data_IF_332538378622
#
_entry.id   IF_332538378622
#
_cell.length_a   1.000
_cell.length_b   1.000
_cell.length_c   1.000
_cell.angle_alpha   90.00
_cell.angle_beta   90.00
_cell.angle_gamma   90.00
#
_symmetry.space_group_name_H-M   'P 1'
#
loop_
_entity.id
_entity.type
_entity.pdbx_description
1 polymer ?
#
# COMPACT_ATOMS: atom_id res chain seq x y z
N UNK A 1 18.77 -27.18 62.66
CA UNK A 1 18.87 -26.82 61.52
C UNK A 1 17.49 -27.89 60.86
N UNK A 2 16.81 -27.93 59.89
CA UNK A 2 16.27 -26.72 58.66
C UNK A 2 15.22 -27.50 58.28
N UNK A 3 14.48 -26.05 58.74
CA UNK A 3 12.86 -26.55 58.60
C UNK A 3 11.95 -25.46 57.81
N UNK A 4 12.72 -23.94 58.68
CA UNK A 4 11.76 -22.59 58.54
C UNK A 4 12.37 -21.91 57.02
N UNK A 5 12.74 -22.29 56.37
CA UNK A 5 13.33 -21.94 55.03
C UNK A 5 13.05 -22.50 53.52
N UNK A 6 11.83 -23.47 53.84
CA UNK A 6 11.05 -24.04 52.62
C UNK A 6 9.72 -23.62 52.16
N UNK A 7 8.93 -22.92 53.41
CA UNK A 7 8.11 -22.31 52.98
C UNK A 7 8.04 -20.17 52.29
N UNK A 8 9.30 -20.29 52.40
CA UNK A 8 9.18 -18.90 51.61
C UNK A 8 9.44 -18.56 50.05
N UNK A 9 10.08 -19.83 49.78
CA UNK A 9 10.17 -20.23 48.26
C UNK A 9 8.79 -19.80 47.35
N UNK A 10 8.00 -20.96 47.95
CA UNK A 10 7.07 -21.05 47.13
C UNK A 10 5.53 -19.84 47.09
N UNK A 11 5.84 -18.64 47.89
CA UNK A 11 5.25 -17.67 47.82
C UNK A 11 5.64 -16.29 46.55
N UNK A 12 7.14 -16.56 46.46
CA UNK A 12 7.67 -15.54 45.46
C UNK A 12 7.22 -16.30 43.85
N UNK A 13 7.35 -17.47 43.69
CA UNK A 13 7.10 -17.86 42.11
C UNK A 13 5.58 -17.88 42.07
N UNK A 14 4.83 -17.76 42.72
CA UNK A 14 3.01 -17.38 42.70
C UNK A 14 2.66 -15.98 41.91
N UNK A 15 3.83 -14.43 42.04
CA UNK A 15 3.13 -13.23 41.94
C UNK A 15 3.56 -13.15 40.58
N UNK A 16 4.94 -14.14 40.01
CA UNK A 16 5.14 -14.28 38.54
C UNK A 16 4.62 -14.15 37.40
N UNK A 17 3.10 -14.89 37.58
CA UNK A 17 2.46 -14.87 36.45
C UNK A 17 1.36 -13.87 36.30
N UNK A 18 1.07 -12.67 36.74
CA UNK A 18 -0.06 -11.67 36.85
C UNK A 18 0.13 -10.98 35.53
N UNK A 19 1.41 -11.00 35.16
CA UNK A 19 1.73 -9.39 34.15
C UNK A 19 2.39 -9.81 33.20
N UNK A 20 1.31 -10.11 32.40
CA UNK A 20 1.57 -9.78 30.86
C UNK A 20 0.11 -9.94 29.97
N UNK A 21 -0.80 -9.67 30.24
CA UNK A 21 -2.21 -9.66 29.33
C UNK A 21 -1.77 -7.79 29.10
N UNK A 22 -0.86 -7.37 28.51
CA UNK A 22 -1.29 -6.12 27.30
C UNK A 22 -1.96 -6.81 26.46
N UNK A 23 -3.31 -6.26 26.55
CA UNK A 23 -4.63 -6.35 25.26
C UNK A 23 -4.11 -5.17 24.48
N UNK A 24 -4.04 -5.94 23.34
CA UNK A 24 -3.48 -4.96 22.01
C UNK A 24 -5.03 -4.62 21.60
N UNK A 25 -4.93 -2.86 21.63
CA UNK A 25 -6.45 -2.65 21.50
C UNK A 25 -6.61 -3.04 19.58
N UNK A 26 -7.61 -4.02 19.57
CA UNK A 26 -7.79 -4.37 18.40
C UNK A 26 -8.74 -3.19 17.72
N UNK A 27 -7.86 -2.41 16.99
CA UNK A 27 -8.40 -1.26 16.34
C UNK A 27 -9.74 -2.08 15.57
N UNK A 28 -11.11 -2.01 16.00
CA UNK A 28 -12.16 -2.53 15.14
C UNK A 28 -11.71 -1.97 13.29
N UNK A 29 -11.71 -2.72 12.85
CA UNK A 29 -11.75 -2.30 11.20
C UNK A 29 -12.97 -1.73 10.91
N UNK A 30 -12.99 -0.15 11.00
CA UNK A 30 -14.73 0.49 10.59
C UNK A 30 -15.13 -0.28 9.14
N UNK A 31 -16.13 -0.86 8.50
CA UNK A 31 -16.40 -0.80 7.38
C UNK A 31 -16.80 0.01 6.75
N UNK A 32 -15.99 -0.16 5.21
CA UNK A 32 -15.59 1.53 4.66
C UNK A 32 -17.23 1.50 4.02
N UNK A 33 -17.68 2.13 4.51
CA UNK A 33 -18.72 3.71 3.96
C UNK A 33 -19.00 3.49 2.40
N UNK A 34 -19.97 3.45 1.63
CA UNK A 34 -20.20 3.24 0.33
C UNK A 34 -20.55 4.81 0.01
N UNK A 35 -20.50 5.49 0.85
CA UNK A 35 -20.52 7.33 0.67
C UNK A 35 -19.49 7.68 0.38
N UNK A 36 -18.91 8.59 -0.60
CA UNK A 36 -17.53 9.33 -0.75
C UNK A 36 -17.47 10.24 0.57
N UNK A 37 -15.89 9.95 1.31
CA UNK A 37 -16.37 11.44 2.40
C UNK A 37 -15.71 12.31 1.74
N UNK A 38 -16.28 13.71 2.16
CA UNK A 38 -16.24 15.17 2.10
C UNK A 38 -15.09 15.67 2.12
N UNK A 39 -14.17 16.37 1.18
CA UNK A 39 -12.54 16.66 1.12
C UNK A 39 -12.45 17.24 2.53
N UNK A 40 -11.41 16.95 3.27
CA UNK A 40 -10.88 17.93 4.56
C UNK A 40 -9.64 17.99 4.53
N UNK A 41 -9.08 19.40 4.47
CA UNK A 41 -7.87 19.81 3.68
C UNK A 41 -6.69 19.77 5.24
N UNK A 42 -7.43 19.78 6.42
CA UNK A 42 -6.83 19.63 8.02
C UNK A 42 -6.39 18.06 8.06
N UNK A 43 -6.33 17.37 7.26
CA UNK A 43 -6.32 16.13 7.40
C UNK A 43 -4.95 15.99 6.45
N UNK A 44 -4.80 17.10 5.46
CA UNK A 44 -3.46 16.89 4.20
C UNK A 44 -2.77 18.37 4.95
N UNK A 45 -2.84 18.34 5.26
CA UNK A 45 -2.00 20.21 5.90
C UNK A 45 -0.61 20.00 6.26
N UNK A 46 -0.66 18.57 6.82
CA UNK A 46 0.90 18.02 7.58
C UNK A 46 1.41 17.65 6.34
N UNK A 47 1.34 17.12 5.03
CA UNK A 47 2.11 16.66 4.00
C UNK A 47 2.59 17.98 2.98
N UNK A 48 1.75 18.71 3.20
CA UNK A 48 2.52 19.76 1.90
C UNK A 48 3.97 19.86 2.97
N UNK A 49 4.43 19.75 3.96
CA UNK A 49 5.49 20.29 4.41
C UNK A 49 6.81 19.89 3.92
N UNK A 50 8.14 20.22 3.82
CA UNK A 50 9.03 19.38 3.40
C UNK A 50 9.38 18.61 4.82
N UNK A 51 9.61 16.86 4.72
CA UNK A 51 10.24 16.32 5.77
C UNK A 51 11.69 16.30 5.70
N UNK A 52 11.64 15.60 6.72
CA UNK A 52 13.36 14.74 7.31
C UNK A 52 13.56 13.25 6.56
N UNK A 53 12.47 12.79 6.70
CA UNK A 53 12.29 11.41 6.25
C UNK A 53 12.77 11.42 5.02
N UNK A 54 12.59 9.68 4.56
CA UNK A 54 12.66 9.15 3.01
C UNK A 54 12.34 7.74 3.39
N UNK A 55 11.70 7.36 2.12
CA UNK A 55 11.43 6.19 1.53
C UNK A 55 11.56 5.29 0.70
N UNK A 56 12.73 4.04 0.47
CA UNK A 56 13.19 3.58 -0.35
C UNK A 56 12.74 1.85 -0.73
N UNK A 57 12.94 1.16 -1.67
CA UNK A 57 12.41 0.19 -2.10
C UNK A 57 12.59 -0.12 -3.93
N UNK A 58 11.74 -1.25 -3.58
CA UNK A 58 11.57 -1.66 -4.83
C UNK A 58 10.61 -2.52 -5.39
N UNK A 59 9.64 -2.14 -6.81
CA UNK A 59 8.75 -2.09 -7.70
C UNK A 59 8.62 -2.92 -8.31
N UNK A 60 7.93 -4.45 -7.79
CA UNK A 60 7.40 -5.10 -9.03
C UNK A 60 6.11 -6.04 -9.12
N UNK A 61 5.70 -6.66 -10.47
CA UNK A 61 4.54 -7.33 -10.82
C UNK A 61 4.96 -8.64 -10.37
N UNK A 62 3.96 -9.25 -9.63
CA UNK A 62 4.54 -11.16 -10.23
C UNK A 62 3.53 -11.30 -11.17
N UNK A 63 4.24 -12.11 -12.07
CA UNK A 63 3.40 -12.56 -13.46
C UNK A 63 3.25 -13.99 -13.14
N UNK A 64 2.39 -14.53 -14.25
CA UNK A 64 1.92 -15.67 -13.74
C UNK A 64 2.59 -16.95 -13.59
N UNK A 65 3.80 -16.71 -14.02
CA UNK A 65 5.20 -17.56 -14.22
C UNK A 65 5.97 -17.52 -12.87
N UNK A 66 5.52 -16.67 -11.94
CA UNK A 66 5.93 -16.10 -10.78
C UNK A 66 7.27 -15.75 -10.62
N UNK A 67 7.83 -15.13 -11.57
CA UNK A 67 8.67 -14.26 -12.45
C UNK A 67 8.04 -12.55 -11.84
N UNK A 68 9.28 -11.86 -10.96
CA UNK A 68 9.33 -10.86 -10.88
C UNK A 68 9.33 -9.66 -12.48
N UNK A 69 8.10 -8.41 -12.21
CA UNK A 69 8.29 -8.16 -13.94
C UNK A 69 8.28 -6.28 -13.03
N UNK A 70 9.85 -5.82 -13.24
CA UNK A 70 10.01 -4.68 -13.21
C UNK A 70 9.56 -3.64 -14.43
N UNK A 71 9.62 -2.55 -14.00
CA UNK A 71 9.38 -1.63 -15.35
C UNK A 71 10.20 -0.15 -15.33
N UNK A 72 11.06 0.06 -16.30
CA UNK A 72 12.05 1.32 -16.14
C UNK A 72 11.25 2.59 -16.18
N UNK A 73 11.95 3.42 -15.70
CA UNK A 73 11.13 4.68 -15.70
C UNK A 73 9.37 5.05 -14.97
N UNK A 74 8.94 3.65 -14.65
CA UNK A 74 7.42 3.81 -14.28
C UNK A 74 7.41 4.67 -13.04
N UNK A 75 6.44 5.34 -13.11
CA UNK A 75 6.02 6.23 -11.65
C UNK A 75 5.41 5.81 -10.79
N UNK A 76 6.06 5.85 -9.52
CA UNK A 76 6.00 5.82 -8.22
C UNK A 76 5.20 6.79 -7.44
N UNK A 77 4.28 6.51 -6.34
CA UNK A 77 3.44 7.96 -6.41
C UNK A 77 3.79 7.69 -4.48
N UNK A 78 3.78 8.33 -4.08
CA UNK A 78 3.66 8.61 -2.77
C UNK A 78 2.63 9.77 -1.99
N UNK A 79 1.11 8.75 -1.68
CA UNK A 79 -0.28 9.38 -1.28
C UNK A 79 -0.53 9.05 0.13
N UNK A 80 -0.57 10.38 1.12
CA UNK A 80 -1.36 10.58 2.02
C UNK A 80 -2.08 9.90 2.19
N UNK A 81 -2.30 9.28 3.68
CA UNK A 81 -3.70 8.56 3.72
C UNK A 81 -4.47 9.32 4.87
N UNK A 82 -5.27 9.96 3.75
CA UNK A 82 -6.54 10.58 4.41
C UNK A 82 -7.99 10.41 4.32
N UNK A 83 -8.70 10.31 4.59
CA UNK A 83 -10.58 9.74 4.36
C UNK A 83 -10.60 9.57 3.15
N UNK A 84 -10.75 10.74 2.22
CA UNK A 84 -10.71 10.24 0.85
C UNK A 84 -9.57 9.80 -0.17
N UNK A 85 -8.44 9.80 -0.17
CA UNK A 85 -7.47 9.01 -0.47
C UNK A 85 -7.69 7.66 -0.04
N UNK A 86 -7.71 7.00 1.32
CA UNK A 86 -8.13 5.61 1.75
C UNK A 86 -9.52 5.12 0.98
N UNK A 87 -10.89 6.22 0.65
CA UNK A 87 -12.35 5.35 0.03
C UNK A 87 -11.47 5.27 -1.61
N UNK A 88 -10.87 6.20 -2.34
CA UNK A 88 -10.29 5.84 -3.50
C UNK A 88 -9.57 4.62 -3.59
N UNK A 89 -8.60 4.72 -2.10
CA UNK A 89 -7.92 2.89 -2.27
C UNK A 89 -8.36 1.90 -2.01
N UNK A 90 -9.63 1.98 -1.50
CA UNK A 90 -10.14 0.78 -1.22
C UNK A 90 -11.08 0.35 -2.23
N UNK A 91 -11.54 1.57 -2.86
CA UNK A 91 -12.51 1.07 -3.87
C UNK A 91 -11.69 0.99 -5.17
N UNK A 92 -10.90 1.25 -5.28
CA UNK A 92 -10.58 1.08 -6.80
C UNK A 92 -9.06 0.28 -7.08
N UNK A 93 -8.17 0.50 -5.78
CA UNK A 93 -7.01 -0.19 -5.78
C UNK A 93 -6.83 -1.85 -5.28
N UNK A 94 -7.72 -1.37 -3.34
CA UNK A 94 -8.14 -3.03 -2.94
C UNK A 94 -8.62 -3.64 -3.03
N UNK A 95 -10.14 -3.30 -3.41
CA UNK A 95 -11.02 -4.00 -4.32
C UNK A 95 -10.87 -4.27 -5.68
N UNK A 96 -9.88 -3.94 -6.49
CA UNK A 96 -9.54 -4.11 -7.96
C UNK A 96 -10.56 -3.91 -8.85
N UNK A 97 -11.09 -2.64 -8.91
CA UNK A 97 -12.53 -2.12 -10.07
C UNK A 97 -12.49 -2.66 -11.47
N UNK A 98 -10.72 -3.01 -11.55
CA UNK A 98 -10.80 -3.25 -13.37
C UNK A 98 -11.13 -4.65 -13.75
N UNK A 99 -11.55 -5.04 -15.21
CA UNK A 99 -11.97 -6.51 -15.28
C UNK A 99 -10.93 -6.79 -15.78
N UNK A 100 -10.02 -7.93 -14.68
CA UNK A 100 -9.19 -8.94 -15.50
C UNK A 100 -9.80 -9.79 -16.03
N UNK A 101 -9.59 -10.14 -17.71
CA UNK A 101 -10.48 -10.63 -18.28
C UNK A 101 -10.00 -11.81 -17.87
N UNK A 102 -10.91 -12.93 -17.35
CA UNK A 102 -11.06 -14.34 -17.11
C UNK A 102 -12.50 -15.39 -18.52
N UNK A 103 -11.61 -15.69 -18.75
CA UNK A 103 -12.98 -16.23 -19.73
C UNK A 103 -14.35 -16.54 -19.43
N UNK A 104 -15.38 -16.10 -20.10
CA UNK A 104 -16.87 -16.70 -20.20
C UNK A 104 -17.47 -15.71 -21.45
N UNK A 105 -16.92 -15.95 -22.75
CA UNK A 105 -17.89 -15.71 -23.73
C UNK A 105 -19.26 -15.73 -23.27
N UNK A 106 -20.36 -14.62 -22.98
CA UNK A 106 -21.56 -14.49 -23.61
C UNK A 106 -21.47 -13.42 -24.74
N UNK A 107 -22.60 -14.11 -25.48
CA UNK A 107 -22.72 -13.01 -26.55
C UNK A 107 -23.91 -11.42 -26.43
N UNK A 108 -23.63 -10.32 -26.99
CA UNK A 108 -24.60 -9.73 -26.87
C UNK A 108 -24.16 -8.37 -26.22
N UNK A 109 -23.20 -7.64 -25.99
CA UNK A 109 -23.16 -5.76 -26.93
C UNK A 109 -22.03 -5.33 -27.11
N UNK A 110 -22.18 -4.07 -27.91
CA UNK A 110 -21.02 -3.20 -28.73
C UNK A 110 -21.15 -2.16 -27.44
N UNK A 111 -20.22 -2.39 -26.28
CA UNK A 111 -19.45 -0.71 -25.39
C UNK A 111 -18.51 -1.05 -25.50
N UNK A 112 -17.57 0.11 -25.74
CA UNK A 112 -15.72 0.01 -25.98
C UNK A 112 -15.48 -0.30 -24.80
N UNK A 113 -14.80 -1.58 -25.04
CA UNK A 113 -14.58 -2.02 -23.54
C UNK A 113 -13.09 -1.77 -23.72
N UNK A 114 -12.66 -0.86 -23.13
CA UNK A 114 -11.11 -0.02 -22.67
C UNK A 114 -10.46 -1.28 -22.23
N UNK A 115 -9.18 -1.71 -22.69
CA UNK A 115 -8.07 -2.64 -22.27
C UNK A 115 -7.80 -2.32 -20.61
N UNK A 116 -8.12 -3.63 -19.95
CA UNK A 116 -7.84 -3.34 -18.16
C UNK A 116 -6.68 -2.31 -17.77
N UNK A 117 -5.87 -2.34 -18.99
CA UNK A 117 -4.31 -1.39 -18.49
C UNK A 117 -5.35 0.16 -18.34
N UNK A 118 -6.16 0.27 -19.60
CA UNK A 118 -6.89 1.35 -19.66
C UNK A 118 -7.82 2.01 -18.47
N UNK A 119 -8.24 1.25 -18.38
CA UNK A 119 -9.17 1.44 -17.07
C UNK A 119 -8.26 1.32 -15.50
N UNK A 120 -7.05 1.16 -15.43
CA UNK A 120 -6.20 0.89 -14.06
C UNK A 120 -5.64 2.47 -14.86
N UNK A 121 -5.14 2.89 -15.85
CA UNK A 121 -4.58 4.82 -16.04
C UNK A 121 -5.35 5.39 -15.66
N UNK A 122 -7.09 5.50 -16.14
CA UNK A 122 -8.12 5.87 -15.43
C UNK A 122 -7.88 6.32 -13.78
N UNK A 123 -7.95 4.29 -13.22
CA UNK A 123 -7.84 4.87 -11.41
C UNK A 123 -7.06 5.83 -11.28
N UNK A 124 -5.82 5.83 -11.72
CA UNK A 124 -4.58 6.47 -11.45
C UNK A 124 -5.12 8.08 -11.88
N UNK A 125 -4.78 8.19 -12.90
CA UNK A 125 -5.58 9.28 -13.46
C UNK A 125 -6.65 10.51 -12.89
N UNK A 126 -7.95 9.89 -12.37
CA UNK A 126 -9.11 10.42 -11.50
C UNK A 126 -8.04 11.03 -10.24
N UNK A 127 -7.11 10.35 -9.52
CA UNK A 127 -6.11 10.75 -8.00
C UNK A 127 -5.38 12.10 -8.74
N UNK A 128 -4.66 11.55 -9.68
CA UNK A 128 -3.53 13.06 -10.47
C UNK A 128 -3.91 13.74 -10.70
N UNK A 129 -5.37 13.81 -10.97
CA UNK A 129 -5.78 15.41 -11.94
C UNK A 129 -6.79 16.61 -10.66
N UNK A 130 -6.92 15.00 -10.09
CA UNK A 130 -7.63 15.95 -8.12
C UNK A 130 -6.62 17.23 -8.05
N UNK A 131 -6.85 18.75 -8.36
CA UNK A 131 -6.29 19.58 -7.77
C UNK A 131 -5.93 20.19 -6.42
N UNK A 132 -6.88 19.35 -5.55
CA UNK A 132 -6.99 19.55 -4.29
C UNK A 132 -5.78 18.49 -3.67
N UNK A 133 -5.25 17.15 -4.18
CA UNK A 133 -4.87 16.55 -3.72
C UNK A 133 -3.30 16.67 -4.55
N UNK A 134 -3.27 17.21 -5.54
CA UNK A 134 -1.51 17.50 -5.75
C UNK A 134 -0.72 18.18 -5.09
N UNK A 135 -0.96 19.02 -4.21
CA UNK A 135 -0.02 19.86 -3.55
C UNK A 135 0.06 18.62 -2.30
N UNK A 136 -0.29 17.86 -2.34
CA UNK A 136 0.08 16.43 -0.94
C UNK A 136 0.77 14.83 -1.66
N UNK A 137 0.63 14.81 -3.30
CA UNK A 137 1.32 13.90 -3.84
C UNK A 137 2.78 14.24 -3.91
N UNK A 138 3.58 12.99 -3.78
CA UNK A 138 4.99 13.10 -4.39
C UNK A 138 4.96 12.06 -5.38
N UNK A 139 6.25 12.48 -6.03
CA UNK A 139 6.25 11.41 -7.60
C UNK A 139 7.82 10.74 -7.41
N UNK A 140 7.92 9.79 -8.10
CA UNK A 140 9.39 9.31 -8.02
C UNK A 140 9.32 8.57 -9.41
N UNK A 141 10.37 8.19 -9.79
CA UNK A 141 10.43 7.40 -10.75
C UNK A 141 11.11 5.86 -10.56
N UNK A 142 10.99 4.67 -10.91
CA UNK A 142 11.61 3.74 -11.22
C UNK A 142 13.24 3.51 -11.80
N UNK A 143 14.55 2.84 -11.27
CA UNK A 143 14.97 2.73 -12.54
C UNK A 143 14.66 1.36 -12.90
N UNK A 144 15.73 1.10 -13.93
CA UNK A 144 15.38 -0.26 -14.72
C UNK A 144 15.11 -1.51 -13.70
N UNK A 145 15.67 -1.73 -12.95
CA UNK A 145 15.82 -2.73 -12.04
C UNK A 145 14.73 -2.30 -11.14
N UNK A 146 13.75 -1.53 -10.95
CA UNK A 146 12.70 -1.31 -10.10
C UNK A 146 12.99 -0.61 -8.65
N UNK A 147 14.54 -0.06 -8.76
CA UNK A 147 14.44 0.82 -7.08
C UNK A 147 13.57 2.01 -7.12
N UNK A 148 13.30 2.27 -6.58
CA UNK A 148 13.27 4.03 -6.33
C UNK A 148 13.31 4.70 -4.70
N UNK A 149 13.40 5.65 -5.04
CA UNK A 149 13.57 6.54 -3.39
C UNK A 149 12.83 7.62 -3.03
N UNK A 150 12.25 8.24 -2.40
CA UNK A 150 11.58 9.62 -1.80
C UNK A 150 12.67 10.31 -1.04
N UNK A 151 12.53 11.67 -0.87
CA UNK A 151 13.86 12.22 -0.13
C UNK A 151 12.65 13.44 0.87
N UNK A 152 12.93 13.61 1.47
CA UNK A 152 12.26 14.89 2.43
C UNK A 152 10.92 15.09 2.56
N UNK A 153 10.56 13.79 3.25
CA UNK A 153 9.55 13.22 3.39
C UNK A 153 8.75 13.23 4.62
N UNK A 154 7.53 14.30 4.50
CA UNK A 154 6.89 14.73 6.31
C UNK A 154 6.85 13.18 7.05
N UNK A 155 6.86 13.05 8.04
CA UNK A 155 5.84 12.03 8.82
C UNK A 155 4.86 11.97 8.89
N UNK A 156 3.90 10.89 8.61
CA UNK A 156 2.97 10.15 8.51
C UNK A 156 2.70 9.02 8.01
N UNK A 157 1.80 8.93 7.79
CA UNK A 157 1.03 7.65 7.03
C UNK A 157 0.03 7.90 5.58
N UNK A 158 0.93 6.89 4.28
CA UNK A 158 1.13 6.83 3.09
C UNK A 158 0.80 5.56 2.45
N UNK A 159 0.29 5.59 1.19
CA UNK A 159 -0.08 4.55 0.62
C UNK A 159 1.62 4.87 -0.81
N UNK A 160 2.25 3.64 -1.15
CA UNK A 160 3.06 3.52 -2.13
C UNK A 160 2.23 3.11 -3.13
N UNK A 161 2.25 3.75 -4.41
CA UNK A 161 1.33 3.06 -5.26
C UNK A 161 1.49 3.27 -6.76
N UNK A 162 2.00 2.37 -7.76
CA UNK A 162 2.81 2.63 -8.92
C UNK A 162 1.78 1.74 -9.84
N UNK A 163 1.92 2.26 -11.19
CA UNK A 163 0.64 0.70 -12.18
C UNK A 163 1.89 0.99 -12.86
N UNK A 164 2.03 -0.62 -13.13
CA UNK A 164 3.26 -1.58 -13.99
C UNK A 164 2.39 -2.10 -14.94
N UNK A 165 3.04 -2.25 -16.22
CA UNK A 165 2.69 -2.15 -17.66
C UNK A 165 3.77 -3.01 -18.15
N UNK A 166 3.85 -4.40 -17.71
CA UNK A 166 4.53 -5.27 -17.95
C UNK A 166 4.73 -5.35 -19.53
N UNK A 167 5.64 -5.11 -19.99
CA UNK A 167 6.42 -5.00 -21.35
C UNK A 167 6.64 -6.42 -21.31
N UNK A 168 5.93 -7.33 -21.99
CA UNK A 168 6.58 -8.87 -21.95
C UNK A 168 7.40 -9.17 -22.85
N UNK A 169 8.61 -9.60 -22.62
CA UNK A 169 9.49 -10.24 -23.62
C UNK A 169 8.97 -11.12 -24.59
N UNK A 170 9.65 -11.73 -25.50
CA UNK A 170 8.89 -12.61 -26.66
C UNK A 170 8.13 -13.52 -26.41
N UNK A 171 7.64 -13.63 -25.05
CA UNK A 171 6.75 -14.84 -24.91
C UNK A 171 5.72 -14.01 -23.52
N UNK A 172 4.49 -14.54 -23.80
CA UNK A 172 3.17 -13.33 -23.94
C UNK A 172 2.81 -14.21 -21.73
N UNK A 173 3.93 -15.36 -21.67
CA UNK A 173 3.60 -15.35 -20.18
C UNK A 173 4.35 -14.73 -19.17
N UNK A 174 5.20 -13.92 -19.91
CA UNK A 174 5.97 -12.53 -18.89
C UNK A 174 5.26 -11.65 -19.07
N UNK A 175 3.79 -11.38 -19.35
CA UNK A 175 3.11 -9.99 -19.12
C UNK A 175 2.52 -10.15 -17.78
N UNK A 176 2.26 -9.06 -16.88
CA UNK A 176 1.59 -8.64 -15.88
C UNK A 176 1.47 -7.05 -16.25
N UNK A 177 0.40 -6.58 -15.77
CA UNK A 177 -0.31 -5.51 -15.64
C UNK A 177 -0.97 -5.42 -14.25
N UNK A 178 -0.91 -4.21 -13.60
CA UNK A 178 -1.68 -4.14 -12.54
C UNK A 178 -1.01 -3.16 -11.89
N UNK A 179 -1.41 -2.73 -10.40
CA UNK A 179 -1.12 -1.87 -9.65
C UNK A 179 -0.92 -2.37 -8.34
N UNK A 180 1.31 -1.58 -8.36
CA UNK A 180 1.36 -2.41 -6.70
C UNK A 180 1.34 -1.33 -6.17
N UNK A 181 1.33 -1.84 -4.87
CA UNK A 181 1.29 -1.13 -3.93
C UNK A 181 1.66 -1.54 -2.37
N UNK A 182 1.82 -0.49 -1.27
CA UNK A 182 2.08 -1.07 0.05
C UNK A 182 1.67 -0.08 1.07
N UNK A 183 1.32 -0.16 2.13
CA UNK A 183 1.22 0.88 3.41
C UNK A 183 2.46 1.23 4.08
N UNK A 184 2.90 2.29 4.35
CA UNK A 184 3.90 2.93 4.62
C UNK A 184 3.67 4.12 6.07
N UNK A 185 4.09 4.10 6.97
CA UNK A 185 3.74 4.57 8.76
C UNK A 185 5.36 5.17 8.76
N UNK A 186 5.23 6.17 8.44
CA UNK A 186 6.88 7.25 8.33
C UNK A 186 7.13 8.00 9.96
N UNK A 187 8.06 8.01 10.67
CA UNK A 187 7.68 8.58 11.69
C UNK A 187 9.31 9.83 11.56
N UNK A 188 8.97 10.80 12.29
CA UNK A 188 9.80 11.66 12.30
C UNK A 188 11.87 11.74 11.71
N UNK A 189 12.14 12.20 10.66
CA UNK A 189 13.42 11.39 10.34
C UNK A 189 13.59 10.29 9.73
N UNK A 190 12.45 9.61 10.16
CA UNK A 190 12.47 7.93 9.43
C UNK A 190 13.32 7.63 8.36
N UNK A 191 13.81 6.84 7.64
CA UNK A 191 14.28 6.23 6.63
C UNK A 191 13.77 4.72 6.28
N UNK A 192 12.55 4.67 5.74
CA UNK A 192 12.03 3.19 5.59
C UNK A 192 12.86 2.64 4.29
N UNK A 193 13.82 1.88 4.30
CA UNK A 193 14.64 1.16 2.92
C UNK A 193 13.83 -0.59 3.36
N UNK A 194 13.88 -1.00 2.01
CA UNK A 194 13.94 -2.45 1.87
C UNK A 194 12.85 -2.65 1.14
N UNK A 195 11.48 -1.69 1.24
CA UNK A 195 10.54 -1.56 0.92
C UNK A 195 9.75 -2.59 -0.05
N UNK A 196 9.32 -3.37 -0.08
CA UNK A 196 8.60 -4.25 -1.22
C UNK A 196 7.34 -3.85 -1.57
N UNK A 197 7.35 -3.60 -3.06
CA UNK A 197 5.83 -2.91 -3.23
C UNK A 197 5.49 -3.54 -4.73
N UNK A 198 4.32 -4.03 -4.60
CA UNK A 198 3.65 -5.34 -5.03
C UNK A 198 2.64 -5.73 -5.49
N UNK A 199 1.72 -6.75 -6.54
CA UNK A 199 0.40 -6.66 -6.26
C UNK A 199 -0.02 -7.84 -5.12
N UNK A 200 -0.54 -6.55 -4.37
CA UNK A 200 -0.60 -7.56 -3.37
C UNK A 200 -1.91 -8.36 -3.13
N UNK A 201 -1.68 -9.89 -3.41
CA UNK A 201 -3.38 -10.71 -3.83
C UNK A 201 -3.38 -11.57 -2.74
N UNK A 202 -2.80 -11.45 -1.50
CA UNK A 202 -3.08 -12.05 -0.20
C UNK A 202 -3.47 -11.35 0.95
N UNK A 203 -4.06 -11.39 1.97
CA UNK A 203 -5.06 -10.91 2.76
C UNK A 203 -4.01 -10.21 3.80
N UNK A 204 -2.61 -10.25 3.49
CA UNK A 204 -1.37 -10.16 4.50
C UNK A 204 -0.68 -8.79 4.13
N UNK A 205 -1.27 -7.91 3.66
CA UNK A 205 -1.40 -6.61 3.10
C UNK A 205 -2.47 -5.88 3.50
#
# INVERSE_FOLDING_TARGET
MTWRNRQLTCWFMSLLLISSVHATPAQAVVPGSSIPPTFNEKELFPYRAKGRGGAAGQVFLRASSGKAVTQAGASIYLIPMASSTRYWFDKHVRENSCPSKSGASSPESPVPHGSPVECLREVMAHLLTDKKLIPYLRTTRANPTGHFWFTKVPAGRYYVVSLLEGSGGAHQDERAVGIAWLTIDLDVDEKATNLVVTDCKSVLC
#
